data_IF_517776602027
#
_entry.id   IF_517776602027
#
_cell.length_a   1.000
_cell.length_b   1.000
_cell.length_c   1.000
_cell.angle_alpha   90.00
_cell.angle_beta   90.00
_cell.angle_gamma   90.00
#
_symmetry.space_group_name_H-M   'P 1'
#
loop_
_entity.id
_entity.type
_entity.pdbx_description
1 polymer ?
#
# COMPACT_ATOMS: atom_id res chain seq x y z
N UNK A 1 -10.90 12.47 -10.24
CA UNK A 1 -9.66 11.45 -11.18
C UNK A 1 -9.02 11.01 -9.94
N UNK A 2 -9.36 9.57 -9.52
CA UNK A 2 -9.00 8.91 -8.38
C UNK A 2 -7.70 8.66 -8.55
N UNK A 3 -6.11 9.27 -9.70
CA UNK A 3 -5.01 8.41 -9.96
C UNK A 3 -4.11 9.43 -8.76
N UNK A 4 -3.36 8.53 -8.05
CA UNK A 4 -2.65 9.09 -7.58
C UNK A 4 -0.95 8.53 -7.97
N UNK A 5 -0.08 9.48 -8.81
CA UNK A 5 1.47 9.76 -8.89
C UNK A 5 2.09 9.09 -7.98
N UNK A 6 2.85 8.27 -8.00
CA UNK A 6 3.82 7.85 -7.16
C UNK A 6 5.00 8.59 -7.57
N UNK A 7 6.11 9.40 -6.11
CA UNK A 7 7.56 9.65 -7.25
C UNK A 7 7.95 8.05 -7.69
N UNK A 8 9.10 8.32 -8.29
CA UNK A 8 9.70 7.62 -9.31
C UNK A 8 10.69 6.35 -8.08
N UNK A 9 10.98 6.92 -7.17
CA UNK A 9 11.50 6.38 -6.17
C UNK A 9 11.04 5.61 -4.68
N UNK A 10 9.66 5.57 -4.65
CA UNK A 10 8.75 5.03 -4.11
C UNK A 10 8.36 3.74 -4.39
N UNK A 11 8.64 2.55 -3.58
CA UNK A 11 9.15 1.25 -3.60
C UNK A 11 7.55 0.39 -2.74
N UNK A 12 7.30 1.02 -1.72
CA UNK A 12 6.37 1.00 -1.01
C UNK A 12 5.39 1.56 -0.73
N UNK A 13 3.76 1.22 -0.55
CA UNK A 13 2.84 1.45 0.20
C UNK A 13 2.89 0.95 1.57
N UNK A 14 2.58 1.73 2.85
CA UNK A 14 2.40 1.06 4.05
C UNK A 14 1.39 2.02 4.88
N UNK A 15 0.69 1.06 5.59
CA UNK A 15 -0.26 1.73 6.77
C UNK A 15 0.07 1.54 8.29
N UNK A 16 0.02 1.98 8.80
CA UNK A 16 0.41 2.04 10.44
C UNK A 16 -1.26 2.12 11.19
N UNK A 17 -1.74 1.15 11.76
CA UNK A 17 -3.23 0.70 12.30
C UNK A 17 -2.91 -0.17 13.72
N UNK A 18 -3.74 -0.10 14.46
CA UNK A 18 -3.79 -1.04 15.37
C UNK A 18 -4.15 -2.19 15.03
N UNK A 19 -4.81 -2.56 13.90
CA UNK A 19 -5.38 -3.39 12.98
C UNK A 19 -6.19 -3.69 12.38
N UNK A 20 -5.57 -4.04 10.99
CA UNK A 20 -6.31 -3.99 9.53
C UNK A 20 -8.08 -4.43 9.86
N UNK A 21 -8.97 -3.78 9.47
CA UNK A 21 -10.65 -4.22 9.78
C UNK A 21 -10.36 -4.78 8.98
N UNK A 22 -11.70 -6.25 9.27
CA UNK A 22 -11.51 -7.74 8.30
C UNK A 22 -12.47 -7.47 7.24
N UNK A 23 -13.76 -6.51 7.55
CA UNK A 23 -14.48 -5.61 6.65
C UNK A 23 -14.18 -5.08 5.48
N UNK A 24 -12.64 -4.52 5.43
CA UNK A 24 -12.22 -3.95 4.32
C UNK A 24 -11.13 -4.77 3.40
N UNK A 25 -11.15 -4.92 2.11
CA UNK A 25 -10.10 -5.73 1.58
C UNK A 25 -9.04 -5.09 1.36
N UNK A 26 -8.09 -5.58 1.81
CA UNK A 26 -6.68 -5.69 1.71
C UNK A 26 -6.19 -5.83 0.24
N UNK A 27 -5.15 -4.47 -0.16
CA UNK A 27 -4.21 -4.92 -1.63
C UNK A 27 -3.88 -6.37 -1.89
N UNK A 28 -4.02 -6.56 -2.80
CA UNK A 28 -3.23 -8.14 -3.31
C UNK A 28 -1.53 -7.77 -2.88
N UNK A 29 -1.22 -8.94 -1.92
CA UNK A 29 0.37 -8.76 -1.68
C UNK A 29 0.50 -7.74 -0.57
N UNK A 30 -0.43 -7.35 0.13
CA UNK A 30 -0.35 -6.74 1.54
C UNK A 30 0.79 -7.61 2.84
N UNK A 31 1.91 -7.29 3.13
CA UNK A 31 2.71 -7.86 4.01
C UNK A 31 1.87 -7.45 5.44
N UNK A 32 2.08 -7.94 6.67
CA UNK A 32 1.80 -7.72 8.31
C UNK A 32 2.79 -7.62 8.63
N UNK A 33 3.27 -6.92 9.94
CA UNK A 33 4.61 -7.13 10.32
C UNK A 33 3.79 -6.33 11.58
N UNK A 34 4.07 -7.32 13.02
CA UNK A 34 3.81 -6.64 14.02
C UNK A 34 4.71 -5.48 14.48
N UNK A 35 4.43 -4.24 15.15
CA UNK A 35 5.59 -3.27 15.82
C UNK A 35 4.88 -3.43 17.29
N UNK A 36 5.53 -2.97 18.33
CA UNK A 36 5.52 -2.66 19.83
C UNK A 36 4.80 -2.01 19.76
N UNK A 37 3.84 -2.05 21.38
CA UNK A 37 2.37 -2.12 21.77
C UNK A 37 1.09 -2.05 20.75
N UNK A 38 1.16 -3.03 20.43
CA UNK A 38 -0.09 -3.80 19.74
C UNK A 38 -0.72 -3.06 18.35
N UNK A 39 0.34 -2.44 17.76
CA UNK A 39 0.80 -1.79 16.38
C UNK A 39 0.79 -2.72 15.28
N UNK A 40 0.51 -2.40 14.30
CA UNK A 40 0.42 -3.10 13.15
C UNK A 40 1.05 -2.05 11.91
N UNK A 41 2.47 -2.73 10.82
CA UNK A 41 2.64 -2.44 9.83
C UNK A 41 2.31 -3.38 8.72
N UNK A 42 1.36 -2.41 7.78
CA UNK A 42 0.91 -3.11 6.67
C UNK A 42 1.83 -2.91 5.52
N UNK A 43 2.83 -3.32 4.47
CA UNK A 43 3.67 -2.73 3.96
C UNK A 43 3.24 -3.51 2.50
N UNK A 44 3.27 -2.83 1.60
CA UNK A 44 3.06 -3.19 0.01
C UNK A 44 3.96 -3.32 -0.97
N UNK A 45 4.51 -4.24 -1.37
CA UNK A 45 5.96 -3.68 -2.10
C UNK A 45 5.30 -3.26 -3.47
N UNK A 46 5.83 -2.42 -4.09
CA UNK A 46 5.45 -1.63 -5.63
C UNK A 46 6.77 -2.53 -6.81
N UNK A 47 5.87 -2.91 -7.38
CA UNK A 47 6.98 -3.77 -9.21
C UNK A 47 6.77 -2.70 -9.77
N UNK A 48 6.59 -1.43 -9.89
CA UNK A 48 5.95 -0.47 -11.14
C UNK A 48 4.58 -0.60 -11.26
N UNK A 49 3.87 -1.97 -11.07
CA UNK A 49 2.16 -2.09 -11.46
C UNK A 49 1.44 -0.82 -10.80
N UNK A 50 0.53 -1.35 -11.68
CA UNK A 50 -0.64 -0.01 -10.81
C UNK A 50 -1.42 -0.59 -9.76
N UNK A 51 -1.46 -0.07 -8.41
CA UNK A 51 -2.28 -0.59 -7.63
C UNK A 51 -3.29 0.30 -7.31
N UNK A 52 -4.68 -0.89 -7.00
CA UNK A 52 -5.92 -0.41 -6.62
C UNK A 52 -6.26 -0.38 -5.32
N UNK A 53 -6.66 0.22 -4.41
CA UNK A 53 -7.19 0.71 -3.21
C UNK A 53 -7.96 1.61 -2.65
N UNK A 54 -9.07 1.53 -2.09
CA UNK A 54 -10.26 2.22 -1.62
C UNK A 54 -10.45 3.35 -2.67
N UNK A 55 -10.47 2.70 -3.79
CA UNK A 55 -11.54 3.76 -4.82
C UNK A 55 -10.04 4.48 -5.98
N UNK A 56 -8.72 4.38 -4.87
CA UNK A 56 -7.57 5.43 -5.44
C UNK A 56 -6.63 4.00 -6.41
N UNK A 57 -6.51 4.57 -7.56
CA UNK A 57 -5.22 4.10 -8.54
C UNK A 57 -3.61 4.58 -8.42
N UNK A 58 -2.96 3.68 -7.81
CA UNK A 58 -1.64 4.17 -7.51
C UNK A 58 -0.76 3.85 -8.97
N UNK A 59 -0.20 4.60 -9.49
CA UNK A 59 0.88 4.80 -10.50
C UNK A 59 2.20 5.10 -10.56
N UNK A 60 3.43 4.31 -10.44
CA UNK A 60 4.59 4.58 -10.76
C UNK A 60 4.87 5.41 -11.57
N UNK A 61 5.41 6.03 -12.39
CA UNK A 61 5.95 7.04 -13.43
C UNK A 61 6.61 5.43 -14.17
N UNK A 62 6.71 5.14 -15.30
CA UNK A 62 7.62 4.33 -16.12
C UNK A 62 9.05 4.12 -15.97
N UNK A 63 9.17 3.26 -15.49
CA UNK A 63 11.29 2.87 -14.62
C UNK A 63 11.56 2.59 -16.28
N UNK A 64 11.69 3.82 -17.02
CA UNK A 64 12.80 3.51 -18.34
C UNK A 64 14.14 3.45 -17.66
#
# INVERSE_FOLDING_TARGET
DDRILLGPRVRHLVWMVDRWHPAVPRPPGLRERPLPYGRWLYVLDLDGRPVEHAGYRFTSPDRR
#
